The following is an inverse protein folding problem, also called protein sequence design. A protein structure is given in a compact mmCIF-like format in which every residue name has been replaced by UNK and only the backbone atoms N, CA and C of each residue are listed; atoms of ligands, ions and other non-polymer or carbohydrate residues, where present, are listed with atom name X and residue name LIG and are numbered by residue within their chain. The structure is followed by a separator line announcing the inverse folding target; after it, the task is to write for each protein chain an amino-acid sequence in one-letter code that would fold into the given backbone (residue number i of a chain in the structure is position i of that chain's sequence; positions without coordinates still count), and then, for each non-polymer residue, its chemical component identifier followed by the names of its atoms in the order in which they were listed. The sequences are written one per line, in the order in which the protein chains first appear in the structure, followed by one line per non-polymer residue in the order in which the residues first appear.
data_IF_555836274968
#
_entry.id   IF_555836274968
#
_cell.length_a   1.000
_cell.length_b   1.000
_cell.length_c   1.000
_cell.angle_alpha   90.00
_cell.angle_beta   90.00
_cell.angle_gamma   90.00
#
_symmetry.space_group_name_H-M   'P 1'
#
loop_
_entity.id
_entity.type
_entity.pdbx_description
1 polymer ?
#
# COMPACT_ATOMS: atom_id res chain seq x y z
N UNK A 1 46.82 -4.22 -19.74
CA UNK A 1 46.83 -5.31 -19.55
C UNK A 1 47.45 -6.36 -17.88
N UNK A 2 48.31 -5.97 -17.65
CA UNK A 2 49.15 -6.33 -16.60
C UNK A 2 48.48 -5.35 -15.07
N UNK A 3 48.96 -4.08 -15.70
CA UNK A 3 49.02 -3.02 -15.03
C UNK A 3 47.59 -2.59 -14.44
N UNK A 4 46.65 -2.67 -15.07
CA UNK A 4 45.12 -2.09 -15.13
C UNK A 4 44.77 -3.46 -14.07
N UNK A 5 44.85 -5.28 -13.77
CA UNK A 5 44.72 -5.73 -13.47
C UNK A 5 45.17 -5.65 -11.77
N UNK A 6 46.23 -5.05 -12.14
CA UNK A 6 47.11 -4.95 -10.66
C UNK A 6 46.64 -3.78 -9.57
N UNK A 7 45.97 -2.87 -10.69
CA UNK A 7 45.67 -1.13 -10.09
C UNK A 7 44.22 -1.46 -9.60
N UNK A 8 43.63 -1.96 -10.46
CA UNK A 8 41.95 -3.00 -9.78
C UNK A 8 42.07 -3.81 -8.58
N UNK A 9 42.95 -4.73 -8.47
CA UNK A 9 43.18 -5.78 -7.26
C UNK A 9 43.26 -4.10 -6.23
N UNK A 10 43.94 -3.40 -6.11
CA UNK A 10 44.28 -2.36 -4.93
C UNK A 10 43.59 -1.27 -4.76
N UNK A 11 42.21 -0.88 -6.04
CA UNK A 11 41.30 -0.74 -5.76
C UNK A 11 39.97 -1.10 -5.15
N UNK A 12 39.65 -2.65 -5.14
CA UNK A 12 39.04 -3.18 -4.32
C UNK A 12 38.61 -3.08 -2.76
N UNK A 13 37.85 -2.83 -2.37
CA UNK A 13 37.49 -3.24 -1.23
C UNK A 13 38.02 -4.77 0.06
N UNK A 14 38.70 -5.21 0.60
CA UNK A 14 39.17 -6.29 0.99
C UNK A 14 37.71 -6.53 1.96
N UNK A 15 36.68 -6.45 2.10
CA UNK A 15 35.21 -6.82 2.84
C UNK A 15 34.27 -7.32 2.18
N UNK A 16 34.32 -6.79 0.85
CA UNK A 16 33.40 -6.95 0.36
C UNK A 16 33.75 -6.93 -1.31
N UNK A 17 35.00 -7.32 -1.14
CA UNK A 17 35.72 -7.85 -2.62
C UNK A 17 35.31 -7.00 -3.84
N UNK A 18 34.86 -5.60 -3.85
CA UNK A 18 34.30 -5.04 -4.97
C UNK A 18 35.37 -3.87 -4.87
N UNK A 19 35.13 -3.08 -6.26
CA UNK A 19 35.98 -1.47 -6.24
C UNK A 19 35.15 -0.63 -4.86
N UNK A 20 36.17 -0.09 -4.67
CA UNK A 20 35.71 0.69 -3.31
C UNK A 20 34.68 2.20 -3.48
N UNK A 21 33.91 2.19 -2.72
CA UNK A 21 32.71 2.87 -3.02
C UNK A 21 32.97 3.79 -1.83
N UNK A 22 32.84 5.18 -1.91
CA UNK A 22 33.20 6.12 -1.17
C UNK A 22 34.17 5.31 0.31
N UNK A 23 36.04 5.28 -0.68
CA UNK A 23 36.79 4.81 0.39
C UNK A 23 37.24 5.85 1.71
N UNK A 24 37.22 4.79 2.70
CA UNK A 24 37.83 5.65 3.95
C UNK A 24 39.41 4.85 4.12
N UNK A 25 39.91 5.99 4.70
CA UNK A 25 41.40 5.42 4.65
C UNK A 25 41.72 5.28 6.62
N UNK A 26 41.92 4.17 7.19
CA UNK A 26 42.13 4.08 8.35
C UNK A 26 43.60 4.47 9.35
N UNK A 27 43.60 5.21 10.41
CA UNK A 27 44.78 5.42 11.24
C UNK A 27 45.80 4.28 10.80
N UNK A 28 45.52 2.62 11.11
CA UNK A 28 46.72 2.20 10.05
C UNK A 28 46.68 1.55 8.95
N UNK A 29 46.15 2.73 8.15
CA UNK A 29 46.26 2.87 6.61
C UNK A 29 45.94 1.83 5.41
N UNK A 30 44.98 1.32 5.99
CA UNK A 30 44.72 0.26 5.68
C UNK A 30 43.04 1.03 4.70
N UNK A 31 42.34 0.65 4.06
CA UNK A 31 41.23 1.19 3.11
C UNK A 31 40.08 0.75 2.84
N UNK A 32 38.88 1.04 3.30
CA UNK A 32 37.61 0.21 3.10
C UNK A 32 36.58 0.91 2.48
N UNK A 33 35.27 0.64 1.57
CA UNK A 33 34.48 1.49 1.51
C UNK A 33 33.69 2.06 2.78
N UNK A 34 32.92 2.99 2.99
CA UNK A 34 32.74 3.34 3.92
C UNK A 34 31.27 2.55 4.78
N UNK A 35 30.29 2.25 3.70
CA UNK A 35 29.87 1.05 4.62
C UNK A 35 29.96 -0.49 5.27
N UNK A 36 31.56 -0.70 4.48
CA UNK A 36 31.84 -1.72 5.25
C UNK A 36 32.63 -1.70 6.17
N UNK A 37 33.52 -0.66 6.29
CA UNK A 37 33.85 -0.09 7.75
C UNK A 37 33.01 0.14 8.65
N UNK A 38 31.81 0.46 8.90
CA UNK A 38 31.04 1.10 9.20
C UNK A 38 30.37 -0.59 10.15
N UNK A 39 29.98 -1.29 9.72
CA UNK A 39 29.62 -2.57 9.93
C UNK A 39 30.47 -3.59 10.08
N UNK A 40 31.52 -3.26 10.12
CA UNK A 40 32.52 -3.92 11.11
C UNK A 40 33.01 -3.50 12.05
N UNK A 41 32.59 -2.18 12.29
CA UNK A 41 33.11 -1.50 14.00
C UNK A 41 31.55 -1.53 14.93
N UNK A 42 30.57 -2.24 13.97
CA UNK A 42 29.30 -2.35 14.59
C UNK A 42 29.72 -3.37 15.78
N UNK A 43 30.67 -4.74 15.60
CA UNK A 43 30.63 -6.12 15.31
C UNK A 43 32.31 -5.98 16.37
N UNK A 44 32.97 -5.20 15.84
CA UNK A 44 34.63 -5.25 16.63
C UNK A 44 34.97 -3.89 16.45
N UNK A 45 36.29 -3.18 17.28
CA UNK A 45 36.80 -2.07 17.26
C UNK A 45 38.15 -1.97 16.76
N UNK A 46 37.89 -3.05 15.73
CA UNK A 46 39.51 -3.66 14.96
C UNK A 46 39.89 -3.57 13.70
N UNK A 47 40.95 -3.39 12.84
CA UNK A 47 40.94 -3.02 11.69
C UNK A 47 40.81 -4.35 11.05
N UNK A 48 39.32 -4.54 9.87
CA UNK A 48 39.15 -6.29 9.46
C UNK A 48 40.55 -6.93 8.62
N UNK A 49 41.87 -6.13 8.02
CA UNK A 49 42.54 -6.54 7.47
C UNK A 49 43.93 -6.81 8.61
N UNK A 50 44.41 -5.39 9.68
CA UNK A 50 45.78 -5.98 10.34
C UNK A 50 45.02 -6.17 11.57
N UNK A 51 44.22 -5.57 12.21
CA UNK A 51 43.57 -6.06 13.59
C UNK A 51 43.96 -5.39 14.34
N UNK A 52 44.74 -4.40 14.17
CA UNK A 52 44.84 -2.91 14.94
C UNK A 52 43.74 -2.15 15.89
N UNK A 53 43.60 -1.58 16.58
CA UNK A 53 42.31 -1.12 17.34
C UNK A 53 42.05 0.20 16.64
N UNK A 54 40.98 0.46 16.34
CA UNK A 54 40.17 1.34 15.57
C UNK A 54 39.50 2.40 16.35
N UNK A 55 39.69 3.82 16.09
CA UNK A 55 38.60 4.45 16.99
C UNK A 55 37.24 4.21 16.38
N UNK A 56 36.32 4.57 17.63
CA UNK A 56 34.93 4.20 17.04
C UNK A 56 34.56 5.14 16.33
N UNK A 57 33.07 4.58 15.67
CA UNK A 57 32.83 4.98 14.79
C UNK A 57 32.23 6.52 14.47
N UNK A 58 32.19 7.50 15.29
CA UNK A 58 31.95 8.90 15.20
C UNK A 58 33.03 9.84 15.01
N UNK A 59 34.54 8.85 15.25
CA UNK A 59 35.64 9.35 14.90
C UNK A 59 35.55 9.63 13.24
N UNK A 60 35.04 8.73 12.46
CA UNK A 60 34.63 8.10 10.95
C UNK A 60 33.94 8.99 10.50
N UNK A 61 32.73 9.22 10.80
CA UNK A 61 31.76 10.34 10.67
C UNK A 61 31.96 11.54 10.46
N UNK A 62 32.91 12.75 11.29
CA UNK A 62 33.31 13.30 10.72
C UNK A 62 34.95 13.60 9.84
N UNK A 63 35.35 12.52 9.47
CA UNK A 63 36.05 11.74 8.51
C UNK A 63 35.66 12.47 6.84
N UNK A 64 36.57 12.89 6.02
CA UNK A 64 36.17 12.83 4.40
C UNK A 64 36.36 11.52 3.82
N UNK A 65 35.56 11.59 3.07
CA UNK A 65 36.02 10.18 2.39
C UNK A 65 36.84 10.41 1.43
N UNK A 66 37.81 9.44 1.36
CA UNK A 66 39.40 9.33 0.57
C UNK A 66 39.11 10.21 -0.86
N UNK A 67 39.19 11.49 -1.29
CA UNK A 67 38.70 11.79 -2.21
C UNK A 67 40.11 11.43 -3.50
N UNK A 68 41.33 11.05 -3.16
CA UNK A 68 42.35 10.98 -4.41
C UNK A 68 41.91 9.45 -4.69
N UNK A 69 41.48 8.86 -3.89
CA UNK A 69 40.74 7.37 -4.46
C UNK A 69 39.99 7.25 -4.78
N UNK A 70 39.12 8.24 -4.90
CA UNK A 70 37.59 8.19 -5.43
C UNK A 70 37.61 8.24 -6.63
N UNK A 71 38.11 9.79 -6.95
CA UNK A 71 39.03 10.26 -8.02
C UNK A 71 39.89 9.33 -9.31
N UNK A 72 41.19 8.83 -8.51
CA UNK A 72 41.89 7.08 -9.23
C UNK A 72 40.59 6.57 -9.77
N UNK A 73 39.49 5.85 -9.19
CA UNK A 73 38.94 4.91 -9.27
C UNK A 73 37.60 5.45 -10.12
N UNK A 74 37.17 6.63 -9.91
CA UNK A 74 35.92 7.08 -11.26
C UNK A 74 37.07 7.40 -12.58
N UNK A 75 38.24 7.56 -12.72
CA UNK A 75 38.80 7.64 -13.60
C UNK A 75 39.29 6.79 -14.74
N UNK A 76 39.65 5.73 -13.91
CA UNK A 76 40.51 4.29 -14.03
C UNK A 76 39.54 3.12 -14.12
N UNK A 77 38.53 3.17 -14.22
CA UNK A 77 37.21 1.99 -13.73
C UNK A 77 35.66 2.74 -14.09
N UNK A 78 35.45 3.90 -14.63
CA UNK A 78 34.15 4.50 -14.82
C UNK A 78 32.68 3.38 -15.12
N UNK A 79 33.48 2.18 -15.78
CA UNK A 79 32.08 1.31 -15.95
C UNK A 79 31.94 0.51 -14.76
N UNK A 80 32.91 0.18 -14.12
CA UNK A 80 33.11 -0.45 -13.24
C UNK A 80 32.32 -0.07 -12.13
N UNK A 81 32.88 1.19 -11.96
CA UNK A 81 32.02 2.05 -10.42
C UNK A 81 30.85 2.23 -11.10
N UNK A 82 30.35 2.45 -12.05
CA UNK A 82 29.01 2.75 -12.36
C UNK A 82 28.14 1.49 -11.88
N UNK A 83 28.56 0.47 -12.66
CA UNK A 83 28.08 -1.01 -11.81
C UNK A 83 27.92 -0.86 -10.81
N UNK A 84 29.08 -0.70 -9.76
CA UNK A 84 28.85 -0.62 -8.45
C UNK A 84 27.88 0.22 -7.99
N UNK A 85 27.74 1.63 -8.44
CA UNK A 85 26.72 2.46 -8.15
C UNK A 85 25.60 1.42 -8.04
N UNK A 86 24.96 0.84 -9.22
CA UNK A 86 23.67 0.46 -9.78
C UNK A 86 23.55 -0.57 -8.67
N UNK A 87 24.38 -1.30 -8.31
CA UNK A 87 24.57 -2.47 -7.50
C UNK A 87 24.07 -1.84 -6.26
N UNK A 88 24.86 -0.85 -5.56
CA UNK A 88 24.79 -0.32 -4.04
C UNK A 88 23.16 0.04 -3.93
N UNK A 89 22.45 1.31 -5.25
CA UNK A 89 21.26 1.51 -5.66
C UNK A 89 20.38 0.59 -5.36
N UNK A 90 20.41 -0.82 -6.43
CA UNK A 90 19.51 -1.93 -6.47
C UNK A 90 19.43 -2.34 -4.67
N UNK A 91 20.52 -2.52 -4.21
CA UNK A 91 20.29 -3.23 -2.43
C UNK A 91 19.82 -2.09 -2.02
N UNK A 92 20.50 -0.77 -1.33
CA UNK A 92 19.26 -0.06 -1.10
C UNK A 92 17.65 0.32 -1.12
N UNK A 93 17.82 -0.16 -2.58
CA UNK A 93 16.03 -0.29 -2.90
C UNK A 93 15.37 -1.53 -2.54
N UNK A 94 16.11 -2.62 -2.82
CA UNK A 94 15.29 -3.98 -2.11
C UNK A 94 15.24 -4.26 -0.86
N UNK A 95 16.15 -3.63 0.28
CA UNK A 95 15.75 -3.35 1.35
C UNK A 95 14.68 -2.45 2.00
N UNK A 96 14.15 -1.71 1.63
CA UNK A 96 13.53 -0.29 1.29
C UNK A 96 12.41 -0.95 0.92
N UNK A 97 12.10 -1.46 0.14
CA UNK A 97 10.86 -2.28 -0.63
C UNK A 97 10.42 -3.54 0.20
N UNK A 98 10.05 -3.20 1.36
CA UNK A 98 9.82 -4.39 2.70
C UNK A 98 8.21 -5.12 3.01
N UNK A 99 7.11 -4.10 2.04
CA UNK A 99 6.03 -4.24 2.08
C UNK A 99 5.57 -5.21 1.22
N UNK A 100 4.92 -6.24 1.07
CA UNK A 100 4.40 -7.23 0.37
C UNK A 100 3.26 -6.35 -0.34
N UNK A 101 2.77 -6.55 -1.29
CA UNK A 101 2.10 -5.77 -2.26
C UNK A 101 1.00 -6.93 -3.44
N UNK A 102 -0.33 -7.51 -2.79
CA UNK A 102 -1.28 -8.27 -3.77
C UNK A 102 -1.91 -6.55 -4.44
N UNK A 103 -1.82 -7.14 -5.56
CA UNK A 103 -2.67 -6.83 -6.86
C UNK A 103 -3.48 -7.51 -7.43
N UNK A 104 -4.65 -6.95 -6.61
CA UNK A 104 -6.10 -7.80 -6.60
C UNK A 104 -7.24 -7.19 -7.13
N UNK A 105 -7.70 -7.04 -6.20
CA UNK A 105 -9.53 -6.01 -5.37
C UNK A 105 -9.40 -5.03 -4.71
N UNK A 106 -10.24 -3.88 -4.55
CA UNK A 106 -10.33 -3.29 -3.78
C UNK A 106 -10.58 -3.42 -2.25
N UNK A 107 -9.74 -3.41 -1.15
CA UNK A 107 -10.22 -3.28 0.44
C UNK A 107 -10.08 -1.95 0.79
N UNK A 108 -11.01 -1.89 2.19
CA UNK A 108 -10.88 -0.99 2.80
C UNK A 108 -11.13 -0.95 4.03
N UNK A 109 -9.96 0.27 4.63
CA UNK A 109 -10.00 0.07 6.19
C UNK A 109 -11.14 -0.37 7.45
N UNK A 110 -10.67 -1.22 8.04
CA UNK A 110 -11.89 -1.93 8.47
C UNK A 110 -13.03 -2.68 8.26
N UNK A 111 -12.88 -3.14 6.95
CA UNK A 111 -13.62 -3.69 6.00
C UNK A 111 -12.92 -5.25 6.30
N UNK A 112 -13.91 -6.23 6.19
CA UNK A 112 -13.38 -8.20 5.95
C UNK A 112 -12.93 -7.77 4.56
N UNK A 113 -12.26 -9.11 4.31
CA UNK A 113 -11.76 -8.94 2.91
C UNK A 113 -11.42 -10.74 2.71
N UNK A 114 -12.28 -11.58 2.09
CA UNK A 114 -11.64 -13.14 1.69
C UNK A 114 -11.32 -13.26 0.82
N UNK A 115 -10.01 -13.74 0.30
CA UNK A 115 -9.27 -14.08 -0.94
C UNK A 115 -8.87 -15.52 -1.23
N UNK A 116 -9.24 -16.01 -2.33
CA UNK A 116 -9.13 -17.10 -2.81
C UNK A 116 -7.40 -16.91 -3.22
N UNK A 117 -6.80 -17.42 -2.96
CA UNK A 117 -4.82 -17.37 -3.38
C UNK A 117 -4.90 -18.53 -4.18
N UNK A 118 -4.47 -18.25 -5.43
CA UNK A 118 -4.37 -19.76 -5.94
C UNK A 118 -2.73 -19.79 -6.79
N UNK A 119 -1.96 -18.18 -7.32
CA UNK A 119 -1.04 -18.36 -7.96
C UNK A 119 -0.02 -18.19 -7.30
N UNK A 120 1.09 -19.46 -7.45
CA UNK A 120 2.53 -19.62 -7.08
C UNK A 120 3.22 -18.47 -6.13
N UNK A 121 3.31 -17.35 -6.83
CA UNK A 121 3.97 -16.16 -6.12
C UNK A 121 3.22 -15.66 -5.23
N UNK A 122 2.32 -15.58 -4.99
CA UNK A 122 1.42 -15.16 -4.09
C UNK A 122 0.95 -16.34 -2.77
N UNK A 123 1.25 -17.25 -2.76
CA UNK A 123 1.67 -18.42 -2.13
C UNK A 123 2.56 -18.37 -1.19
N UNK A 124 3.69 -17.62 -1.90
CA UNK A 124 4.89 -17.94 -1.26
C UNK A 124 5.13 -16.44 -0.41
N UNK A 125 4.97 -15.43 -0.85
CA UNK A 125 4.48 -14.43 -0.67
C UNK A 125 3.61 -14.24 0.64
N UNK A 126 2.42 -14.82 0.79
CA UNK A 126 1.56 -15.42 1.94
C UNK A 126 2.65 -15.80 3.38
N UNK A 127 2.94 -16.40 2.70
CA UNK A 127 3.86 -17.52 3.32
C UNK A 127 4.76 -16.77 4.43
N UNK A 128 5.76 -15.76 3.63
CA UNK A 128 6.66 -14.66 4.07
C UNK A 128 5.86 -14.00 5.19
N UNK A 129 4.61 -13.59 4.98
CA UNK A 129 3.96 -12.89 5.66
C UNK A 129 3.70 -13.28 7.39
N UNK A 130 3.55 -14.90 7.27
CA UNK A 130 3.17 -15.60 8.27
C UNK A 130 4.46 -15.26 9.48
N UNK A 131 5.47 -15.52 8.40
CA UNK A 131 6.70 -15.63 9.02
C UNK A 131 7.36 -14.89 9.61
N UNK A 132 6.89 -12.96 8.90
CA UNK A 132 7.77 -12.11 9.63
C UNK A 132 7.40 -11.61 10.54
N UNK A 133 6.58 -12.01 11.82
CA UNK A 133 5.72 -11.29 13.21
C UNK A 133 4.72 -10.55 13.12
N UNK A 134 4.43 -10.21 12.68
CA UNK A 134 3.46 -9.70 11.96
C UNK A 134 2.78 -9.32 10.57
N UNK A 135 1.73 -10.58 10.17
CA UNK A 135 0.74 -10.95 8.91
C UNK A 135 0.09 -9.79 8.66
N UNK A 136 0.98 -9.42 7.63
CA UNK A 136 0.06 -8.44 6.83
C UNK A 136 0.56 -8.20 5.82
N UNK A 137 -0.39 -7.85 4.79
CA UNK A 137 0.54 -7.09 3.22
C UNK A 137 -0.20 -6.26 2.84
N UNK A 138 -0.33 -5.53 2.00
CA UNK A 138 -0.57 -4.43 0.91
C UNK A 138 -1.46 -4.44 -0.29
N UNK A 139 -2.66 -4.47 0.06
CA UNK A 139 -3.59 -4.43 -1.36
C UNK A 139 -3.82 -3.16 -2.36
N UNK A 140 -3.49 -3.38 -3.33
CA UNK A 140 -3.83 -1.89 -4.44
C UNK A 140 -4.66 -2.81 -5.72
N UNK A 141 -5.49 -2.21 -6.46
CA UNK A 141 -5.82 -1.77 -7.59
C UNK A 141 -4.98 -1.92 -8.55
N UNK A 142 -5.04 -3.00 -9.84
CA UNK A 142 -4.00 -3.06 -11.06
C UNK A 142 -4.81 -1.80 -11.62
N UNK A 143 -4.04 -0.99 -12.41
CA UNK A 143 -4.22 0.38 -13.07
C UNK A 143 -4.89 0.17 -14.31
N UNK A 144 -6.07 0.54 -14.59
CA UNK A 144 -7.03 0.49 -16.17
C UNK A 144 -5.99 1.47 -17.11
N UNK A 145 -5.55 0.33 -18.04
CA UNK A 145 -4.87 1.22 -19.36
C UNK A 145 -3.29 2.04 -18.91
N UNK A 146 -2.18 1.79 -20.00
CA UNK A 146 -1.54 2.64 -20.19
C UNK A 146 -1.16 4.03 -20.18
N UNK A 147 -2.10 4.89 -18.78
CA UNK A 147 -2.01 6.18 -19.08
C UNK A 147 -1.13 7.04 -17.70
N UNK A 148 -0.66 7.83 -18.35
CA UNK A 148 0.51 8.83 -17.28
C UNK A 148 -0.86 9.23 -16.18
N UNK A 149 0.14 8.54 -15.11
CA UNK A 149 -0.77 9.26 -13.68
C UNK A 149 -0.57 8.17 -12.58
N UNK A 150 -0.46 6.84 -12.68
CA UNK A 150 -0.23 6.08 -11.69
C UNK A 150 0.94 5.41 -12.01
N UNK A 151 1.85 4.69 -10.82
CA UNK A 151 2.58 3.89 -11.05
C UNK A 151 2.69 2.82 -11.61
N UNK A 152 3.19 2.33 -13.14
CA UNK A 152 3.61 1.61 -13.79
C UNK A 152 2.56 -0.30 -13.58
N UNK A 153 1.09 -0.23 -13.94
CA UNK A 153 0.28 -0.95 -14.02
C UNK A 153 -0.47 -1.15 -12.36
N UNK A 154 -0.19 -0.31 -11.63
CA UNK A 154 -0.76 -0.23 -10.17
C UNK A 154 -1.48 1.25 -9.48
N UNK A 155 -2.58 1.13 -9.19
CA UNK A 155 -3.05 2.32 -8.71
C UNK A 155 -1.86 2.61 -7.13
N UNK A 156 -2.01 3.98 -6.91
CA UNK A 156 -0.97 4.06 -6.25
C UNK A 156 -1.38 4.38 -4.33
N UNK A 157 -2.42 3.75 -4.09
CA UNK A 157 -3.39 4.02 -3.15
C UNK A 157 -3.91 3.07 -3.05
N UNK A 158 -3.70 2.42 -1.50
CA UNK A 158 -4.28 0.76 -1.37
C UNK A 158 -4.85 0.65 0.62
N UNK A 159 -4.90 -0.50 0.42
CA UNK A 159 -5.09 -0.52 1.97
C UNK A 159 -4.45 -1.41 2.62
N UNK A 160 -3.67 -1.53 3.50
CA UNK A 160 -2.99 -2.55 4.35
C UNK A 160 -3.95 -3.67 4.73
N UNK A 161 -3.93 -4.73 4.74
CA UNK A 161 -4.91 -5.86 4.97
C UNK A 161 -3.44 -6.43 6.43
N UNK A 162 -4.33 -6.82 7.84
CA UNK A 162 -3.97 -8.01 8.54
C UNK A 162 -4.43 -9.11 7.98
N UNK A 163 -4.02 -9.98 8.34
CA UNK A 163 -4.05 -11.56 7.76
C UNK A 163 -4.65 -12.32 9.30
N UNK A 164 -5.89 -12.47 8.96
CA UNK A 164 -6.58 -13.45 10.26
C UNK A 164 -6.65 -14.51 10.19
N UNK A 165 -6.81 -15.33 9.25
CA UNK A 165 -6.95 -16.75 9.30
C UNK A 165 -6.35 -17.36 7.52
N UNK A 166 -5.83 -18.55 8.05
CA UNK A 166 -5.90 -18.57 6.35
C UNK A 166 -5.45 -20.12 6.46
N UNK A 167 -6.74 -21.12 5.49
CA UNK A 167 -6.90 -22.10 4.85
C UNK A 167 -6.54 -22.71 4.12
N UNK A 168 -5.42 -23.70 3.84
CA UNK A 168 -4.85 -24.39 3.35
C UNK A 168 -5.75 -25.49 2.47
N UNK A 169 -5.99 -25.29 1.68
CA UNK A 169 -6.44 -26.03 0.23
C UNK A 169 -5.86 -27.72 0.07
N UNK A 170 -6.23 -28.85 -0.35
CA UNK A 170 -5.02 -29.95 -0.73
C UNK A 170 -4.10 -29.89 -1.90
N UNK A 171 -4.68 -28.60 -2.98
CA UNK A 171 -4.23 -28.40 -4.36
C UNK A 171 -3.17 -27.36 -3.84
N UNK A 172 -3.25 -26.83 -2.58
CA UNK A 172 -2.33 -25.76 -2.11
C UNK A 172 -2.70 -24.25 -2.14
N UNK A 173 -3.84 -24.38 -3.38
CA UNK A 173 -4.35 -23.04 -2.74
C UNK A 173 -4.77 -22.63 -1.39
N UNK A 174 -4.77 -21.51 -0.96
CA UNK A 174 -5.25 -20.98 0.17
C UNK A 174 -6.60 -19.70 0.15
N UNK A 175 -7.44 -20.21 1.09
CA UNK A 175 -8.29 -19.26 1.73
C UNK A 175 -8.07 -18.08 2.37
N UNK A 176 -7.92 -17.01 2.47
CA UNK A 176 -7.31 -16.15 3.07
C UNK A 176 -8.24 -15.23 3.81
N UNK A 177 -8.61 -15.09 4.85
CA UNK A 177 -9.73 -14.27 5.89
C UNK A 177 -8.53 -12.84 6.47
N UNK A 178 -8.66 -11.87 5.97
CA UNK A 178 -8.04 -10.52 5.98
C UNK A 178 -8.99 -9.28 6.61
N UNK A 179 -8.60 -8.36 7.50
CA UNK A 179 -8.94 -7.22 7.78
C UNK A 179 -8.22 -6.01 7.59
N UNK A 180 -9.49 -5.09 6.93
CA UNK A 180 -8.63 -3.86 6.66
C UNK A 180 -8.19 -3.10 7.68
N UNK A 181 -7.05 -2.72 7.98
CA UNK A 181 -5.94 -2.03 9.04
C UNK A 181 -6.17 -0.44 8.91
N UNK A 182 -5.35 -0.27 7.46
CA UNK A 182 -5.19 1.47 7.26
C UNK A 182 -4.70 1.54 5.47
N UNK A 183 -5.05 2.50 5.77
CA UNK A 183 -4.65 2.97 4.12
C UNK A 183 -3.20 3.62 3.84
N UNK A 184 -2.56 3.68 2.86
CA UNK A 184 -1.48 3.66 2.00
C UNK A 184 -1.66 4.70 1.07
N UNK A 185 -0.55 5.49 1.09
CA UNK A 185 0.15 5.63 -0.48
C UNK A 185 1.28 4.77 -0.62
N UNK A 186 1.61 4.11 -2.05
CA UNK A 186 2.51 3.64 -2.52
C UNK A 186 3.51 4.71 -2.57
N UNK A 187 4.90 4.63 -2.29
CA UNK A 187 6.01 5.40 -2.66
C UNK A 187 6.70 5.05 -3.50
N UNK A 188 7.06 3.67 -3.85
CA UNK A 188 8.28 2.94 -4.71
C UNK A 188 7.07 1.99 -4.55
N UNK A 189 8.00 0.70 -5.85
CA UNK A 189 7.71 -0.18 -6.35
C UNK A 189 8.62 -1.08 -6.85
N UNK A 190 8.52 -2.73 -6.59
CA UNK A 190 9.50 -3.60 -7.30
C UNK A 190 9.18 -4.68 -7.42
N UNK A 191 9.77 -5.51 -7.77
CA UNK A 191 9.53 -6.92 -8.11
C UNK A 191 10.46 -7.80 -7.02
N UNK A 192 9.58 -8.85 -6.20
CA UNK A 192 10.84 -9.81 -5.48
C UNK A 192 9.73 -11.14 -5.31
N UNK A 193 10.74 -12.29 -5.96
CA UNK A 193 10.20 -13.51 -6.93
C UNK A 193 9.02 -13.87 -7.48
N UNK A 194 8.57 -12.74 -8.21
CA UNK A 194 7.47 -12.11 -9.15
C UNK A 194 6.41 -11.47 -8.26
N UNK A 195 6.07 -11.64 -7.01
CA UNK A 195 5.18 -10.70 -6.53
C UNK A 195 6.01 -8.85 -6.86
N UNK A 196 4.70 -8.17 -6.26
CA UNK A 196 5.32 -6.82 -5.96
C UNK A 196 6.09 -6.20 -4.60
N UNK A 197 6.49 -5.68 -4.49
CA UNK A 197 6.47 -4.87 -3.06
C UNK A 197 6.92 -3.59 -3.23
N UNK A 198 6.71 -2.66 -2.19
CA UNK A 198 6.67 -1.55 -1.86
C UNK A 198 7.01 -1.10 -0.66
N UNK A 199 7.04 0.67 -0.77
CA UNK A 199 7.50 1.60 0.44
C UNK A 199 6.82 2.31 0.33
N UNK A 200 5.92 1.96 1.55
CA UNK A 200 4.15 2.45 1.61
C UNK A 200 4.37 3.76 2.62
N UNK A 201 3.55 5.30 2.68
CA UNK A 201 3.57 5.87 3.52
C UNK A 201 1.68 5.70 3.92
N UNK A 202 1.81 5.24 5.53
CA UNK A 202 0.26 5.45 6.12
C UNK A 202 -0.53 6.67 5.94
N UNK A 203 -1.11 6.33 5.33
CA UNK A 203 -2.68 7.77 5.38
C UNK A 203 -3.70 7.62 6.56
N UNK A 204 -3.84 8.73 7.39
CA UNK A 204 -4.32 8.86 8.74
C UNK A 204 -5.73 10.12 8.36
N UNK A 205 -6.77 9.88 8.62
CA UNK A 205 -7.73 10.90 8.21
C UNK A 205 -7.33 12.32 9.04
N UNK A 206 -7.43 13.35 8.88
CA UNK A 206 -7.59 14.71 9.26
C UNK A 206 -8.78 14.83 10.28
N UNK A 207 -8.24 15.40 11.65
CA UNK A 207 -9.16 15.41 12.49
C UNK A 207 -10.60 16.85 11.87
N UNK A 208 -12.04 16.31 12.30
CA UNK A 208 -13.54 16.81 11.84
C UNK A 208 -13.34 18.58 12.62
N UNK A 209 -12.46 19.48 11.56
CA UNK A 209 -12.48 20.63 11.61
C UNK A 209 -14.40 21.20 11.51
N UNK A 210 -14.45 21.73 12.89
CA UNK A 210 -16.09 22.47 13.11
C UNK A 210 -16.29 23.29 12.17
N UNK A 211 -16.77 22.78 10.86
CA UNK A 211 -17.52 23.69 9.98
C UNK A 211 -18.62 24.00 9.95
N UNK A 212 -18.98 25.06 10.24
CA UNK A 212 -20.64 25.87 9.43
C UNK A 212 -20.94 25.39 8.32
N UNK A 213 -20.17 24.68 7.62
CA UNK A 213 -21.07 24.37 6.31
C UNK A 213 -22.08 23.29 6.09
N UNK A 214 -23.18 23.44 5.44
CA UNK A 214 -24.36 22.84 5.07
C UNK A 214 -23.92 21.96 3.89
N UNK A 215 -24.80 20.41 3.91
CA UNK A 215 -25.26 19.84 4.86
C UNK A 215 -23.95 19.36 5.92
N UNK A 216 -24.26 19.31 7.44
CA UNK A 216 -23.33 18.75 8.12
C UNK A 216 -22.98 17.38 7.73
N UNK A 217 -21.95 16.83 8.59
CA UNK A 217 -21.23 15.21 8.66
C UNK A 217 -22.77 14.36 8.99
N UNK A 218 -23.53 14.70 10.06
CA UNK A 218 -24.81 14.11 10.41
C UNK A 218 -25.80 14.11 9.52
N UNK A 219 -25.95 14.78 8.86
CA UNK A 219 -26.89 15.00 7.64
C UNK A 219 -26.29 14.20 6.40
N UNK A 220 -25.46 14.39 6.25
CA UNK A 220 -24.73 13.53 5.13
C UNK A 220 -25.21 11.95 5.35
N UNK A 221 -24.53 11.52 6.59
CA UNK A 221 -25.06 10.46 7.12
C UNK A 221 -26.34 9.96 6.82
N UNK A 222 -27.18 10.35 7.29
CA UNK A 222 -28.52 10.77 7.45
C UNK A 222 -29.08 10.35 5.98
N UNK A 223 -28.63 11.46 5.08
CA UNK A 223 -29.44 10.81 3.29
C UNK A 223 -28.40 9.38 3.04
N UNK A 224 -27.30 9.13 3.56
CA UNK A 224 -27.26 7.52 3.48
C UNK A 224 -28.11 6.76 3.82
N UNK A 225 -28.12 6.56 5.37
CA UNK A 225 -29.14 6.20 6.03
C UNK A 225 -30.67 5.43 5.42
N UNK A 226 -30.83 6.85 4.76
CA UNK A 226 -32.13 7.22 4.28
C UNK A 226 -32.62 6.30 2.91
N UNK A 227 -31.25 6.33 2.22
CA UNK A 227 -31.02 5.28 1.04
C UNK A 227 -31.29 3.74 1.40
N UNK A 228 -30.29 3.56 2.26
CA UNK A 228 -30.27 2.10 2.55
C UNK A 228 -31.67 1.73 3.11
N UNK A 229 -32.78 2.50 4.14
CA UNK A 229 -33.69 2.16 4.14
C UNK A 229 -34.82 1.84 3.30
N UNK A 230 -34.58 3.08 1.96
CA UNK A 230 -35.76 3.13 0.54
C UNK A 230 -35.06 1.45 -0.01
N UNK A 231 -33.62 0.92 -0.11
CA UNK A 231 -33.20 -0.57 -0.24
C UNK A 231 -34.14 -1.22 0.38
N UNK A 232 -34.29 -1.40 1.63
CA UNK A 232 -35.18 -2.39 2.60
C UNK A 232 -36.22 -2.42 2.24
N UNK A 233 -37.05 -1.28 1.64
CA UNK A 233 -38.39 -1.37 1.73
C UNK A 233 -38.95 -1.87 0.27
N UNK A 234 -38.24 -1.68 -0.81
CA UNK A 234 -38.32 -1.46 -2.21
C UNK A 234 -37.31 -3.06 -2.42
N UNK A 235 -37.02 -3.12 -3.39
CA UNK A 235 -36.68 -3.82 -4.61
C UNK A 235 -35.80 -4.83 -4.48
N UNK A 236 -35.02 -5.18 -3.07
CA UNK A 236 -33.64 -5.62 -3.14
C UNK A 236 -33.62 -5.68 -1.17
N UNK A 237 -34.24 -6.31 -0.92
CA UNK A 237 -34.51 -6.58 1.12
C UNK A 237 -33.15 -7.78 1.60
N UNK A 238 -33.25 -8.74 0.72
CA UNK A 238 -32.03 -9.60 0.37
C UNK A 238 -30.48 -8.47 0.52
N UNK A 239 -30.36 -7.64 -0.41
CA UNK A 239 -29.17 -6.93 -0.51
C UNK A 239 -28.35 -6.93 0.82
N UNK A 240 -29.32 -6.11 1.87
CA UNK A 240 -28.84 -5.76 3.14
C UNK A 240 -28.18 -6.85 4.25
N UNK A 241 -29.18 -8.14 3.90
CA UNK A 241 -29.30 -9.40 4.89
C UNK A 241 -27.59 -9.85 4.44
N UNK A 242 -27.26 -10.13 3.43
CA UNK A 242 -25.66 -10.16 2.79
C UNK A 242 -24.75 -9.09 3.33
N UNK A 243 -25.01 -7.58 2.99
CA UNK A 243 -24.16 -7.12 3.58
C UNK A 243 -23.91 -6.99 5.20
N UNK A 244 -24.74 -7.11 6.20
CA UNK A 244 -24.83 -7.62 7.89
C UNK A 244 -23.87 -8.55 7.62
N UNK A 245 -23.95 -9.80 6.97
CA UNK A 245 -23.63 -10.79 6.94
C UNK A 245 -21.75 -10.72 6.47
N UNK A 246 -21.64 -9.78 5.25
CA UNK A 246 -20.30 -9.90 4.65
C UNK A 246 -19.36 -8.85 5.11
N UNK A 247 -20.08 -7.79 5.43
CA UNK A 247 -19.66 -6.76 6.33
C UNK A 247 -19.99 -6.07 7.52
N UNK A 248 -20.64 -6.87 8.21
CA UNK A 248 -20.78 -6.41 9.76
C UNK A 248 -21.93 -5.51 9.50
N UNK A 249 -22.19 -5.31 11.31
CA UNK A 249 -22.67 -4.04 10.93
C UNK A 249 -23.15 -2.75 10.90
N UNK A 250 -23.94 -1.95 10.27
CA UNK A 250 -23.45 -0.14 10.13
C UNK A 250 -22.97 0.39 10.96
N UNK A 251 -21.61 1.32 10.57
CA UNK A 251 -21.17 1.90 11.83
C UNK A 251 -21.49 2.97 12.05
N UNK A 252 -21.44 4.16 13.07
CA UNK A 252 -21.94 5.28 13.59
C UNK A 252 -20.52 6.23 13.23
N UNK A 253 -19.18 5.84 13.11
CA UNK A 253 -18.47 6.44 13.00
C UNK A 253 -18.11 7.19 11.40
N UNK A 254 -18.30 8.17 11.16
CA UNK A 254 -18.15 8.19 9.88
C UNK A 254 -17.18 8.62 9.37
N UNK A 255 -15.78 8.02 9.42
CA UNK A 255 -14.88 7.50 8.60
C UNK A 255 -15.12 6.08 8.63
N UNK A 256 -15.78 5.29 9.51
CA UNK A 256 -15.51 3.54 9.44
C UNK A 256 -17.26 3.59 8.34
N UNK A 257 -17.91 4.41 8.67
CA UNK A 257 -19.07 4.53 8.11
C UNK A 257 -19.35 5.08 6.41
N UNK A 258 -18.18 5.87 5.85
CA UNK A 258 -17.97 6.14 4.41
C UNK A 258 -17.55 4.96 3.76
N UNK A 259 -16.58 4.03 4.48
CA UNK A 259 -15.91 3.18 3.26
C UNK A 259 -16.83 1.27 3.76
N UNK A 260 -18.04 1.43 4.74
CA UNK A 260 -18.68 0.46 4.84
C UNK A 260 -19.95 0.73 3.70
N UNK A 261 -20.54 2.38 3.58
CA UNK A 261 -21.44 2.92 3.03
C UNK A 261 -20.68 2.18 1.60
N UNK A 262 -19.74 2.56 0.67
CA UNK A 262 -18.92 2.56 -0.36
C UNK A 262 -18.90 1.08 -0.95
N UNK A 263 -18.71 -0.23 0.51
CA UNK A 263 -19.29 -1.42 -0.38
C UNK A 263 -20.83 -1.51 -0.56
N UNK A 264 -21.71 -0.94 0.21
CA UNK A 264 -23.04 -1.11 -0.05
C UNK A 264 -23.42 -0.62 -1.95
N UNK A 265 -22.67 0.35 -1.92
CA UNK A 265 -22.84 1.09 -3.10
C UNK A 265 -22.75 0.09 -4.68
N UNK A 266 -23.36 -0.07 -5.98
CA UNK A 266 -23.40 -0.57 -6.99
C UNK A 266 -22.45 0.26 -7.86
N UNK A 267 -21.38 0.69 -7.55
CA UNK A 267 -20.22 1.66 -7.97
C UNK A 267 -19.22 0.85 -8.72
N UNK A 268 -18.18 0.97 -9.71
CA UNK A 268 -17.52 0.46 -10.00
C UNK A 268 -16.33 0.66 -8.80
N UNK A 269 -15.17 -0.63 -8.56
CA UNK A 269 -14.35 -0.62 -7.51
C UNK A 269 -13.16 0.94 -7.83
N UNK A 270 -13.03 0.75 -9.30
CA UNK A 270 -12.06 2.27 -9.66
C UNK A 270 -12.86 3.49 -8.99
N UNK A 271 -14.38 3.77 -9.08
CA UNK A 271 -14.59 5.13 -9.23
C UNK A 271 -14.58 5.22 -7.33
N UNK A 272 -14.73 3.71 -6.85
CA UNK A 272 -14.41 3.47 -5.11
C UNK A 272 -13.26 3.59 -4.74
N UNK A 273 -11.95 3.64 -5.56
CA UNK A 273 -10.77 3.11 -5.19
C UNK A 273 -10.63 5.04 -4.99
N UNK A 274 -11.02 5.87 -5.72
CA UNK A 274 -10.67 7.39 -4.82
C UNK A 274 -11.40 7.91 -3.33
N UNK A 275 -11.87 6.92 -2.66
CA UNK A 275 -12.12 7.29 -1.59
C UNK A 275 -10.80 7.42 -0.51
N UNK A 276 -10.07 6.52 -1.36
CA UNK A 276 -8.78 6.07 -0.26
C UNK A 276 -7.94 7.18 0.09
N UNK A 277 -7.54 7.98 -1.05
CA UNK A 277 -6.72 9.38 -0.78
C UNK A 277 -7.06 10.58 -0.12
N UNK A 278 -8.92 10.49 0.39
CA UNK A 278 -9.62 11.67 0.85
C UNK A 278 -9.55 11.60 2.34
N UNK A 279 -8.86 12.29 3.13
CA UNK A 279 -8.22 12.13 4.42
C UNK A 279 -9.35 13.09 4.98
N UNK A 280 -10.33 13.79 4.93
CA UNK A 280 -11.87 13.86 5.41
C UNK A 280 -12.85 12.98 4.89
N UNK A 281 -13.46 12.43 6.37
CA UNK A 281 -14.59 11.87 6.36
C UNK A 281 -15.74 12.68 5.34
N UNK A 282 -15.91 13.34 5.93
CA UNK A 282 -16.87 14.35 5.67
C UNK A 282 -16.73 14.66 3.81
N UNK A 283 -15.59 14.83 3.12
CA UNK A 283 -15.48 14.84 1.64
C UNK A 283 -15.82 12.99 1.15
N UNK A 284 -15.38 12.20 1.63
CA UNK A 284 -15.85 11.00 1.47
C UNK A 284 -17.41 10.44 1.79
N UNK A 285 -17.86 11.53 2.47
CA UNK A 285 -19.47 10.84 2.20
C UNK A 285 -20.06 12.09 1.65
N UNK A 286 -19.38 13.07 1.42
CA UNK A 286 -19.97 14.15 0.00
C UNK A 286 -20.35 12.95 -1.47
N UNK A 287 -19.27 12.83 -1.86
CA UNK A 287 -19.13 12.02 -2.86
C UNK A 287 -19.81 10.87 -2.77
N UNK A 288 -19.76 10.16 -1.73
CA UNK A 288 -21.07 8.84 -1.41
C UNK A 288 -22.18 9.77 -1.59
N UNK A 289 -23.20 10.59 -1.61
CA UNK A 289 -24.19 11.29 -1.41
C UNK A 289 -24.55 11.37 -2.81
N UNK A 290 -23.15 11.73 -3.60
CA UNK A 290 -23.32 12.22 -4.64
C UNK A 290 -23.40 10.83 -5.70
N UNK A 291 -22.96 9.93 -5.69
CA UNK A 291 -23.16 8.14 -5.81
C UNK A 291 -24.85 8.20 -5.53
N UNK A 292 -25.23 8.27 -4.56
CA UNK A 292 -26.63 7.96 -4.20
C UNK A 292 -27.84 8.93 -4.99
N UNK A 293 -27.50 10.42 -4.92
CA UNK A 293 -28.36 11.10 -5.57
C UNK A 293 -27.86 10.65 -7.60
N UNK A 294 -27.41 10.65 -7.72
CA UNK A 294 -26.75 9.37 -9.46
C UNK A 294 -27.71 8.53 -9.34
N UNK A 295 -27.88 7.82 -8.47
CA UNK A 295 -28.53 5.95 -8.67
C UNK A 295 -30.32 6.48 -8.20
N UNK A 296 -30.66 7.31 -7.42
CA UNK A 296 -31.88 7.84 -7.16
C UNK A 296 -32.67 8.43 -8.67
N UNK A 297 -31.75 8.97 -9.21
CA UNK A 297 -32.09 9.60 -10.32
C UNK A 297 -32.23 8.89 -12.07
N UNK A 298 -31.00 7.94 -11.76
CA UNK A 298 -31.45 6.85 -12.72
C UNK A 298 -31.90 5.57 -12.52
N UNK A 299 -32.38 5.26 -11.05
CA UNK A 299 -33.72 4.47 -10.52
C UNK A 299 -35.09 5.16 -10.66
N UNK A 300 -35.43 5.90 -11.09
CA UNK A 300 -36.26 6.97 -10.88
C UNK A 300 -37.76 5.82 -11.47
N UNK A 301 -37.65 5.06 -12.41
CA UNK A 301 -38.91 4.22 -12.83
C UNK A 301 -38.71 2.97 -12.19
N UNK A 302 -37.89 2.51 -11.58
CA UNK A 302 -38.22 1.06 -10.78
C UNK A 302 -38.55 1.64 -9.64
N UNK A 303 -38.49 2.85 -8.57
CA UNK A 303 -38.93 3.39 -7.73
C UNK A 303 -40.55 3.85 -7.85
N UNK A 304 -40.77 4.19 -8.89
CA UNK A 304 -42.23 4.65 -9.19
C UNK A 304 -43.20 3.54 -9.62
N UNK A 305 -43.40 2.11 -9.84
CA UNK A 305 -44.38 1.46 -9.71
C UNK A 305 -44.07 0.73 -8.44
N UNK A 306 -43.70 1.13 -7.20
CA UNK A 306 -43.30 0.58 -5.82
C UNK A 306 -44.35 1.36 -4.88
N UNK A 307 -44.77 2.47 -5.50
CA UNK A 307 -45.72 3.24 -4.85
C UNK A 307 -47.12 2.68 -4.30
N UNK A 308 -47.39 2.06 -2.78
CA UNK A 308 -48.67 1.43 -3.28
C UNK A 308 -49.47 2.33 -3.74
N UNK A 309 -50.33 2.63 -4.48
CA UNK A 309 -51.84 3.30 -5.40
C UNK A 309 -53.02 3.30 -3.89
N UNK A 310 -52.58 4.74 -3.01
CA UNK A 310 -53.71 4.98 -2.74
C UNK A 310 -54.91 5.18 -2.73
N UNK A 311 -55.16 4.26 -2.06
CA UNK A 311 -57.05 4.16 -2.66
C UNK A 311 -57.87 5.16 -2.49
N UNK A 312 -58.05 6.07 -3.55
CA UNK A 312 -58.86 7.06 -3.66
C UNK A 312 -60.62 6.17 -3.95
N UNK A 313 -60.77 6.04 -3.10
CA UNK A 313 -62.57 6.47 -2.77
C UNK A 313 -63.27 6.88 -3.50
N UNK A 314 -63.80 6.79 -4.75
CA UNK A 314 -64.58 7.55 -5.26
C UNK A 314 -66.12 6.68 -5.39
N UNK A 315 -66.45 6.89 -4.22
CA UNK A 315 -68.52 6.40 -4.84
C UNK A 315 -68.43 7.41 -5.80
N UNK A 316 -68.98 7.15 -6.78
CA UNK A 316 -70.24 7.48 -7.67
C UNK A 316 -71.50 6.97 -8.46
N UNK A 317 -72.35 7.07 -8.05
CA UNK A 317 -73.70 6.50 -7.90
C UNK A 317 -74.19 6.96 -9.57
N UNK A 318 -75.31 6.08 -10.30
CA UNK A 318 -76.16 6.19 -10.99
C UNK A 318 -75.79 6.20 -12.34
N UNK A 319 -77.46 5.60 -13.19
CA UNK A 319 -78.01 5.69 -14.34
C UNK A 319 -77.11 5.17 -15.32
N UNK A 320 -77.27 4.50 -16.24
CA UNK A 320 -78.36 4.18 -16.79
C UNK A 320 -78.86 2.47 -17.51
#
# INVERSE_FOLDING_TARGET
MSFEKELGGVLECDVCAQIMHKPVTTPCQHTFCSSCLARSLDHSAKCPLCRQDLPAMNFFQDQTVNKVLTDIVMTAFPEEYAERLRAIESEERDARLDTPIFVCTLAFPNMPTILHVFEPRYRLMLRRCIESGTPRFGMVLPARGAGNGGMTGVLEYGTMLDIRSIQMLPDGRSMVEAMGSYRFRLLEKGSLDGYTVGRVERIEDIAVEDETHEPSTAELMGLCKEFIDQLRSGSAPWLLQRLNSTYGAMPEDPSTFSYWMALVMPIDEYEKARLLPIRSPRLRLKLIVHWVEQLRSSWWWVFRYLRPHSTSSDSDSAHS
#
